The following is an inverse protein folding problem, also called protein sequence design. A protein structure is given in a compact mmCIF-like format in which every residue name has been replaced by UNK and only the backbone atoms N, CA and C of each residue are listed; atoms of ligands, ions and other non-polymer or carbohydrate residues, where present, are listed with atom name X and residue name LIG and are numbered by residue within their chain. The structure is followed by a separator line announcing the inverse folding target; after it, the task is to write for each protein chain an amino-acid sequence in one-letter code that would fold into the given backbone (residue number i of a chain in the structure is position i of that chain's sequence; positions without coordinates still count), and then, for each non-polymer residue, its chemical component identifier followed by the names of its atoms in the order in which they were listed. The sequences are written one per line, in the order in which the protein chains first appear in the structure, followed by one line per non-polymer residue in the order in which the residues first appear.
data_IF_289578452711
#
_entry.id   IF_289578452711
#
_cell.length_a   1.000
_cell.length_b   1.000
_cell.length_c   1.000
_cell.angle_alpha   90.00
_cell.angle_beta   90.00
_cell.angle_gamma   90.00
#
_symmetry.space_group_name_H-M   'P 1'
#
loop_
_entity.id
_entity.type
_entity.pdbx_description
1 polymer ?
#
# COMPACT_ATOMS: atom_id res chain seq x y z
N UNK A 1 -106.46 55.68 -32.63
CA UNK A 1 -105.91 56.68 -32.50
C UNK A 1 -105.75 56.73 -31.03
N UNK A 2 -103.98 57.03 -30.93
CA UNK A 2 -103.21 57.66 -29.24
C UNK A 2 -103.22 56.02 -28.68
N UNK A 3 -102.11 56.28 -28.01
CA UNK A 3 -100.30 55.97 -28.08
C UNK A 3 -100.24 55.65 -26.43
N UNK A 4 -98.88 55.22 -26.65
CA UNK A 4 -98.02 55.05 -25.53
C UNK A 4 -98.33 54.37 -23.97
N UNK A 5 -97.23 53.71 -23.61
CA UNK A 5 -95.79 53.48 -23.18
C UNK A 5 -95.47 52.49 -22.78
N UNK A 6 -93.89 51.95 -23.29
CA UNK A 6 -93.05 50.55 -22.78
C UNK A 6 -92.64 50.80 -21.43
N UNK A 7 -92.89 50.21 -20.19
CA UNK A 7 -92.27 50.03 -19.33
C UNK A 7 -91.48 48.71 -19.01
N UNK A 8 -90.18 48.59 -18.71
CA UNK A 8 -89.43 47.92 -18.30
C UNK A 8 -89.18 46.60 -17.74
N UNK A 9 -88.85 45.95 -18.10
CA UNK A 9 -88.72 44.49 -17.51
C UNK A 9 -87.50 44.02 -16.63
N UNK A 10 -87.25 43.85 -15.51
CA UNK A 10 -86.36 43.45 -14.33
C UNK A 10 -86.59 42.01 -14.56
N UNK A 11 -85.40 41.45 -14.45
CA UNK A 11 -84.97 39.91 -14.37
C UNK A 11 -85.12 39.32 -12.53
N UNK A 12 -86.09 38.18 -12.34
CA UNK A 12 -85.00 37.63 -11.19
C UNK A 12 -85.49 36.04 -11.14
N UNK A 13 -84.62 35.29 -11.91
CA UNK A 13 -83.42 34.18 -11.09
C UNK A 13 -84.65 33.27 -10.28
N UNK A 14 -84.74 32.09 -10.80
CA UNK A 14 -85.11 31.04 -10.01
C UNK A 14 -83.62 30.67 -9.00
N UNK A 15 -83.79 29.82 -7.93
CA UNK A 15 -82.92 29.10 -7.27
C UNK A 15 -83.45 28.07 -7.26
N UNK A 16 -82.65 26.95 -7.15
CA UNK A 16 -82.36 25.69 -7.11
C UNK A 16 -81.24 25.29 -6.17
N UNK A 17 -81.23 23.78 -5.04
CA UNK A 17 -80.59 23.55 -4.18
C UNK A 17 -79.84 22.78 -4.92
N UNK A 18 -78.29 22.76 -5.37
CA UNK A 18 -77.60 21.54 -5.03
C UNK A 18 -76.11 21.80 -4.61
N UNK A 19 -75.93 21.47 -3.42
CA UNK A 19 -74.08 22.19 -2.83
C UNK A 19 -73.58 21.02 -2.07
N UNK A 20 -74.61 20.41 -2.12
CA UNK A 20 -74.09 19.07 -0.48
C UNK A 20 -73.27 17.75 -0.61
N UNK A 21 -73.51 17.26 -2.53
CA UNK A 21 -72.99 16.01 -2.80
C UNK A 21 -71.54 16.07 -2.99
N UNK A 22 -70.82 17.09 -3.99
CA UNK A 22 -69.47 17.50 -4.49
C UNK A 22 -68.44 17.54 -3.44
N UNK A 23 -68.64 17.55 -2.02
CA UNK A 23 -67.93 17.52 -0.88
C UNK A 23 -67.40 16.27 -0.55
N UNK A 24 -68.17 15.22 -0.45
CA UNK A 24 -68.05 14.03 0.51
C UNK A 24 -67.06 13.19 -0.90
N UNK A 25 -67.07 13.55 -2.15
CA UNK A 25 -66.50 12.07 -2.96
C UNK A 25 -64.70 13.26 -3.03
N UNK A 26 -64.38 14.18 -3.02
CA UNK A 26 -63.18 15.19 -2.76
C UNK A 26 -62.28 14.21 -1.42
N UNK A 27 -63.35 14.13 -0.27
CA UNK A 27 -62.58 13.95 0.92
C UNK A 27 -62.32 12.39 0.95
N UNK A 28 -63.04 11.59 0.19
CA UNK A 28 -62.86 10.07 0.52
C UNK A 28 -61.59 9.98 -1.20
N UNK A 29 -61.40 10.45 -2.17
CA UNK A 29 -60.37 10.42 -3.19
C UNK A 29 -58.78 10.83 -2.49
N UNK A 30 -58.96 12.32 -1.76
CA UNK A 30 -58.10 12.54 -0.77
C UNK A 30 -57.84 11.62 0.29
N UNK A 31 -58.52 10.68 0.89
CA UNK A 31 -57.86 9.49 1.89
C UNK A 31 -57.43 8.52 1.34
N UNK A 32 -57.51 8.30 0.21
CA UNK A 32 -57.42 7.42 -0.72
C UNK A 32 -56.11 7.32 -1.43
N UNK A 33 -55.68 8.46 -1.53
CA UNK A 33 -54.18 8.92 -2.00
C UNK A 33 -53.53 9.27 -1.02
N UNK A 34 -53.85 9.48 0.11
CA UNK A 34 -53.05 9.50 1.55
C UNK A 34 -52.79 8.22 2.46
N UNK A 35 -53.81 7.00 1.53
CA UNK A 35 -53.30 6.02 2.23
C UNK A 35 -52.32 4.90 1.06
N UNK A 36 -52.24 5.30 0.13
CA UNK A 36 -51.41 4.90 -1.17
C UNK A 36 -49.86 5.22 -1.22
N UNK A 37 -49.49 6.51 0.22
CA UNK A 37 -48.39 6.86 0.48
C UNK A 37 -48.05 6.60 1.66
N UNK A 38 -48.35 5.09 2.24
CA UNK A 38 -47.64 4.90 3.10
C UNK A 38 -45.65 4.18 2.54
N UNK A 39 -45.00 4.69 2.94
CA UNK A 39 -43.39 4.39 2.50
C UNK A 39 -43.58 2.98 2.82
N UNK A 40 -43.50 2.29 1.50
CA UNK A 40 -43.03 0.97 2.15
C UNK A 40 -41.71 0.65 2.86
N UNK A 41 -41.75 0.05 3.91
CA UNK A 41 -40.82 0.28 4.66
C UNK A 41 -39.67 -0.83 4.31
N UNK A 42 -38.51 -0.08 3.59
CA UNK A 42 -37.45 -1.01 3.07
C UNK A 42 -36.90 -1.52 4.26
N UNK A 43 -36.89 -3.17 4.61
CA UNK A 43 -36.30 -3.69 5.61
C UNK A 43 -35.37 -3.10 5.83
N UNK A 44 -34.62 -2.73 7.08
CA UNK A 44 -32.87 -2.49 7.32
C UNK A 44 -32.46 -3.40 6.35
N UNK A 45 -31.35 -2.26 5.80
CA UNK A 45 -30.16 -3.06 5.01
C UNK A 45 -29.72 -3.66 5.92
N UNK A 46 -29.48 -5.29 5.76
CA UNK A 46 -28.80 -6.40 6.65
C UNK A 46 -27.42 -6.10 5.58
N UNK A 47 -27.18 -5.95 4.57
CA UNK A 47 -25.99 -5.97 3.94
C UNK A 47 -25.03 -4.72 3.96
N UNK A 48 -24.16 -4.64 4.86
CA UNK A 48 -23.47 -3.87 5.32
C UNK A 48 -22.35 -3.29 3.97
N UNK A 49 -21.66 -2.20 3.85
CA UNK A 49 -20.80 -1.77 2.72
C UNK A 49 -19.18 -1.28 3.55
N UNK A 50 -18.88 -1.81 3.15
CA UNK A 50 -17.10 -2.02 3.80
C UNK A 50 -16.36 -1.03 2.79
N UNK A 51 -15.89 0.31 3.27
CA UNK A 51 -14.94 1.15 2.75
C UNK A 51 -13.43 1.50 3.79
N UNK A 52 -12.80 1.87 2.82
CA UNK A 52 -11.44 2.54 3.19
C UNK A 52 -11.83 2.84 4.96
N UNK A 53 -12.41 3.83 5.32
CA UNK A 53 -12.46 4.49 6.17
C UNK A 53 -13.51 3.47 7.59
N UNK A 54 -14.36 2.45 6.91
CA UNK A 54 -15.04 1.61 8.22
C UNK A 54 -14.51 0.46 8.03
N UNK A 55 -13.62 -0.20 7.62
CA UNK A 55 -13.23 -1.53 7.59
C UNK A 55 -12.28 -2.03 8.57
N UNK A 56 -11.91 -1.37 10.19
CA UNK A 56 -11.85 -1.91 10.91
C UNK A 56 -12.72 -2.58 11.94
N UNK A 57 -13.99 -1.98 11.74
CA UNK A 57 -15.14 -2.77 12.36
C UNK A 57 -14.78 -4.21 11.83
N UNK A 58 -14.51 -4.41 10.96
CA UNK A 58 -14.30 -6.23 10.65
C UNK A 58 -13.78 -7.22 11.75
N UNK A 59 -13.15 -6.03 12.03
CA UNK A 59 -11.73 -6.77 12.66
C UNK A 59 -12.36 -7.27 14.21
N UNK A 60 -13.48 -6.59 14.72
CA UNK A 60 -14.20 -7.33 16.04
C UNK A 60 -15.75 -7.79 15.57
N UNK A 61 -15.49 -9.13 16.10
CA UNK A 61 -17.08 -10.04 15.97
C UNK A 61 -16.40 -11.14 14.62
N UNK A 62 -17.80 -11.71 14.28
CA UNK A 62 -17.82 -12.66 13.19
C UNK A 62 -18.54 -11.85 11.80
N UNK A 63 -17.52 -11.87 10.46
CA UNK A 63 -17.86 -11.01 9.19
C UNK A 63 -17.52 -11.94 8.14
N UNK A 64 -18.90 -11.47 7.18
CA UNK A 64 -18.66 -12.49 5.94
C UNK A 64 -18.59 -11.04 4.87
N UNK A 65 -17.33 -11.26 4.30
CA UNK A 65 -17.47 -10.50 3.77
C UNK A 65 -16.86 -10.72 1.76
N UNK A 66 -17.31 -10.42 1.21
CA UNK A 66 -17.54 -10.39 -0.37
C UNK A 66 -16.62 -8.90 -1.22
N UNK A 67 -15.59 -9.23 -1.97
CA UNK A 67 -15.19 -8.59 -2.61
C UNK A 67 -15.69 -8.54 -3.95
N UNK A 68 -16.26 -7.62 -4.76
CA UNK A 68 -17.06 -7.47 -6.08
C UNK A 68 -16.02 -6.27 -7.02
N UNK A 69 -16.75 -6.38 -7.94
CA UNK A 69 -16.84 -4.96 -8.78
C UNK A 69 -18.04 -5.37 -9.90
N UNK A 70 -18.44 -3.82 -10.18
CA UNK A 70 -19.95 -3.70 -10.96
C UNK A 70 -19.79 -4.29 -12.16
N UNK A 71 -18.90 -4.42 -13.25
CA UNK A 71 -18.79 -5.06 -14.22
C UNK A 71 -18.47 -6.13 -14.11
N UNK A 72 -18.01 -7.25 -13.16
CA UNK A 72 -18.08 -8.51 -13.24
C UNK A 72 -19.36 -9.27 -13.53
N UNK A 73 -19.46 -9.99 -14.33
CA UNK A 73 -20.91 -10.72 -14.71
C UNK A 73 -20.70 -11.80 -13.65
N UNK A 74 -20.07 -12.61 -13.28
CA UNK A 74 -19.80 -13.47 -11.58
C UNK A 74 -20.07 -12.56 -10.01
N UNK A 75 -20.30 -11.80 -10.48
CA UNK A 75 -20.16 -11.10 -8.60
C UNK A 75 -22.14 -10.59 -9.17
N UNK A 76 -22.29 -10.16 -10.52
CA UNK A 76 -23.58 -9.73 -10.37
C UNK A 76 -24.72 -11.29 -10.17
N UNK A 77 -24.12 -11.74 -10.57
CA UNK A 77 -24.90 -13.41 -9.86
C UNK A 77 -25.06 -13.53 -8.67
N UNK A 78 -23.71 -13.56 -8.10
CA UNK A 78 -23.72 -13.21 -6.80
C UNK A 78 -24.62 -12.62 -5.76
N UNK A 79 -24.86 -11.32 -6.62
CA UNK A 79 -25.38 -10.26 -5.88
C UNK A 79 -26.99 -10.42 -5.01
N UNK A 80 -27.55 -11.06 -6.04
CA UNK A 80 -29.12 -11.63 -5.17
C UNK A 80 -29.02 -12.29 -3.74
N UNK A 81 -27.79 -13.82 -4.28
CA UNK A 81 -27.57 -14.55 -3.11
C UNK A 81 -27.15 -14.05 -1.76
N UNK A 82 -25.79 -13.47 -2.02
CA UNK A 82 -25.25 -12.30 -0.73
C UNK A 82 -26.18 -11.73 -0.07
N UNK A 83 -27.57 -11.10 -0.57
CA UNK A 83 -28.43 -9.89 -0.21
C UNK A 83 -29.34 -11.01 0.66
N UNK A 84 -29.87 -12.12 0.03
CA UNK A 84 -30.49 -12.98 0.77
C UNK A 84 -29.85 -13.81 1.78
N UNK A 85 -28.49 -13.97 1.93
CA UNK A 85 -27.90 -14.48 2.63
C UNK A 85 -27.61 -13.89 3.99
N UNK A 86 -27.42 -12.24 3.78
CA UNK A 86 -27.27 -11.15 4.85
C UNK A 86 -28.39 -10.76 5.45
N UNK A 87 -29.77 -11.14 4.88
CA UNK A 87 -30.96 -11.29 6.15
C UNK A 87 -30.88 -12.27 6.43
N UNK A 88 -30.71 -13.28 6.32
CA UNK A 88 -30.06 -14.32 7.68
C UNK A 88 -28.93 -14.54 8.31
N UNK A 89 -28.42 -13.89 8.02
CA UNK A 89 -26.65 -13.55 8.79
C UNK A 89 -27.02 -12.42 10.36
N UNK A 90 -27.90 -12.12 10.17
CA UNK A 90 -28.61 -10.74 11.24
C UNK A 90 -29.09 -12.17 12.68
N UNK A 91 -29.93 -13.45 11.77
CA UNK A 91 -30.28 -14.10 13.02
C UNK A 91 -29.57 -14.51 13.48
N UNK A 92 -28.66 -14.84 12.82
CA UNK A 92 -27.23 -15.84 13.20
C UNK A 92 -26.30 -14.92 14.21
N UNK A 93 -26.41 -13.89 14.11
CA UNK A 93 -24.94 -13.39 14.72
C UNK A 93 -23.30 -12.95 14.38
N UNK A 94 -24.21 -13.08 13.15
CA UNK A 94 -22.84 -12.74 11.88
C UNK A 94 -23.54 -11.53 10.76
N UNK A 95 -22.28 -10.71 10.78
CA UNK A 95 -21.99 -9.16 10.12
C UNK A 95 -21.68 -10.11 8.33
N UNK A 96 -22.73 -9.12 7.68
CA UNK A 96 -22.67 -9.37 6.15
C UNK A 96 -22.27 -7.87 5.74
N UNK A 97 -21.00 -8.31 4.80
CA UNK A 97 -20.43 -7.19 4.42
C UNK A 97 -20.09 -7.33 2.73
N UNK A 98 -20.22 -6.16 1.82
CA UNK A 98 -19.34 -6.03 0.46
C UNK A 98 -18.01 -5.03 0.42
N UNK A 99 -17.59 -5.46 -0.26
CA UNK A 99 -16.54 -4.45 -0.73
C UNK A 99 -16.62 -4.35 -2.34
N UNK A 100 -17.15 -2.56 -2.50
CA UNK A 100 -16.40 -2.67 -4.06
C UNK A 100 -15.17 -2.25 -4.25
N UNK A 101 -14.48 -2.73 -4.88
CA UNK A 101 -12.75 -3.17 -5.20
C UNK A 101 -12.51 -1.88 -6.34
N UNK A 102 -13.02 -1.22 -7.09
CA UNK A 102 -13.37 -0.19 -7.89
C UNK A 102 -13.24 1.11 -7.36
N UNK A 103 -14.16 1.16 -6.30
CA UNK A 103 -13.84 2.61 -5.49
C UNK A 103 -12.88 2.33 -4.26
N UNK A 104 -12.65 1.23 -3.76
CA UNK A 104 -11.99 1.18 -2.41
C UNK A 104 -10.28 0.15 -3.02
N UNK A 105 -9.73 1.02 -3.69
CA UNK A 105 -8.45 0.59 -4.21
C UNK A 105 -7.57 -0.17 -2.89
N UNK A 106 -7.74 1.10 -1.98
CA UNK A 106 -7.06 0.67 -0.66
C UNK A 106 -6.94 -0.86 0.45
N UNK A 107 -8.63 -1.13 0.04
CA UNK A 107 -9.03 -2.57 0.29
C UNK A 107 -8.62 -3.52 -0.74
N UNK A 108 -8.79 -3.21 -1.82
CA UNK A 108 -8.13 -4.27 -2.88
C UNK A 108 -6.76 -4.60 -2.44
N UNK A 109 -5.77 -3.86 -2.22
CA UNK A 109 -4.25 -3.41 -1.75
C UNK A 109 -4.48 -4.77 -0.94
N UNK A 110 -5.02 -4.20 0.36
CA UNK A 110 -4.72 -4.34 1.68
C UNK A 110 -5.19 -5.95 1.94
N UNK A 111 -5.74 -6.48 1.13
CA UNK A 111 -6.46 -7.78 0.66
C UNK A 111 -5.68 -8.46 0.04
N UNK A 112 -5.08 -8.02 -0.97
CA UNK A 112 -4.72 -9.20 -2.37
C UNK A 112 -5.31 -9.36 -3.28
N UNK A 113 -6.43 -8.72 -3.41
CA UNK A 113 -7.34 -9.41 -4.41
C UNK A 113 -7.14 -9.46 -5.63
N UNK A 114 -6.87 -10.34 -6.42
CA UNK A 114 -6.28 -10.76 -7.25
C UNK A 114 -7.53 -11.60 -8.62
N UNK A 115 -8.61 -11.80 -7.95
CA UNK A 115 -9.48 -12.64 -8.72
C UNK A 115 -11.45 -11.73 -7.78
N UNK A 116 -12.05 -12.06 -8.43
CA UNK A 116 -13.88 -12.09 -8.13
C UNK A 116 -14.42 -12.60 -8.59
N UNK A 117 -15.57 -12.83 -7.94
CA UNK A 117 -15.81 -12.77 -6.71
C UNK A 117 -14.57 -13.21 -5.73
N UNK A 118 -14.20 -12.98 -4.48
CA UNK A 118 -13.47 -13.37 -3.78
C UNK A 118 -14.06 -13.36 -2.38
N UNK A 119 -14.47 -13.96 -1.21
CA UNK A 119 -15.08 -14.04 -0.29
C UNK A 119 -13.95 -14.04 0.84
N UNK A 120 -13.93 -13.81 1.73
CA UNK A 120 -13.31 -13.85 2.97
C UNK A 120 -14.09 -14.17 4.09
N UNK A 121 -14.24 -15.12 5.20
CA UNK A 121 -14.50 -14.77 6.68
C UNK A 121 -13.56 -14.41 7.39
N UNK A 122 -14.00 -13.33 8.63
CA UNK A 122 -13.28 -12.92 9.70
C UNK A 122 -14.06 -13.44 10.68
N UNK A 123 -12.96 -13.89 11.89
CA UNK A 123 -13.84 -13.71 13.11
C UNK A 123 -12.54 -13.45 13.98
N UNK A 124 -13.03 -12.05 14.51
CA UNK A 124 -11.83 -11.61 15.93
C UNK A 124 -10.59 -11.30 14.80
N UNK A 125 -10.60 -10.63 13.68
CA UNK A 125 -9.89 -9.92 13.13
C UNK A 125 -8.57 -11.41 12.30
N UNK A 126 -9.11 -12.49 12.58
CA UNK A 126 -8.55 -13.81 11.53
C UNK A 126 -8.91 -13.90 10.47
N UNK A 127 -8.43 -13.32 9.38
CA UNK A 127 -8.93 -13.86 8.17
C UNK A 127 -9.09 -14.97 7.82
N UNK A 128 -9.79 -15.87 6.69
CA UNK A 128 -10.04 -17.09 6.17
C UNK A 128 -10.39 -17.01 4.88
N UNK A 129 -9.78 -17.41 3.52
CA UNK A 129 -10.27 -17.56 2.28
C UNK A 129 -11.61 -18.59 2.33
N UNK A 130 -13.07 -18.07 2.00
CA UNK A 130 -13.50 -19.16 1.51
C UNK A 130 -13.76 -19.47 0.00
N UNK A 131 -13.82 -21.31 0.12
CA UNK A 131 -13.70 -21.91 -1.27
C UNK A 131 -14.86 -22.56 -1.58
N UNK A 132 -15.86 -23.06 -0.74
CA UNK A 132 -17.11 -23.31 -0.82
C UNK A 132 -18.14 -22.62 -2.80
N UNK A 133 -18.93 -23.58 -2.36
CA UNK A 133 -20.30 -22.77 -3.37
C UNK A 133 -20.87 -22.01 -2.99
N UNK A 134 -21.09 -21.03 -4.15
CA UNK A 134 -21.60 -19.79 -4.06
C UNK A 134 -23.35 -19.38 -3.75
N UNK A 135 -23.64 -20.16 -2.88
CA UNK A 135 -25.11 -20.53 -2.73
C UNK A 135 -25.66 -20.15 -1.31
N UNK A 136 -26.65 -19.96 -0.86
CA UNK A 136 -27.47 -19.09 0.06
C UNK A 136 -26.99 -20.26 1.28
N UNK A 137 -27.32 -21.74 0.88
CA UNK A 137 -27.63 -22.93 1.87
C UNK A 137 -26.01 -23.04 2.46
N UNK A 138 -24.96 -23.37 1.51
CA UNK A 138 -23.67 -23.38 1.69
C UNK A 138 -22.92 -22.35 2.35
N UNK A 139 -23.22 -21.12 2.36
CA UNK A 139 -23.13 -20.00 3.47
C UNK A 139 -23.37 -20.28 4.58
N UNK A 140 -25.05 -20.43 4.80
CA UNK A 140 -25.35 -20.81 6.04
C UNK A 140 -24.76 -22.06 6.37
N UNK A 141 -24.72 -23.13 6.27
CA UNK A 141 -24.03 -24.69 6.53
C UNK A 141 -22.44 -24.09 6.81
N UNK A 142 -21.45 -23.14 6.34
CA UNK A 142 -20.64 -22.53 6.82
C UNK A 142 -20.48 -21.87 7.87
N UNK A 143 -21.20 -21.26 8.40
CA UNK A 143 -21.33 -20.21 9.42
C UNK A 143 -21.52 -21.66 10.46
N UNK A 144 -22.86 -22.03 10.46
CA UNK A 144 -23.85 -22.83 11.67
C UNK A 144 -22.78 -23.88 11.55
N UNK A 145 -22.36 -24.92 11.67
CA UNK A 145 -21.67 -26.05 10.97
C UNK A 145 -20.35 -25.68 11.47
N UNK A 146 -19.57 -24.37 11.53
CA UNK A 146 -18.67 -23.88 11.66
C UNK A 146 -17.53 -24.21 11.06
N UNK A 147 -17.75 -24.62 9.42
CA UNK A 147 -16.89 -25.30 8.54
C UNK A 147 -15.15 -24.74 8.65
N UNK A 148 -15.30 -22.81 8.75
CA UNK A 148 -14.40 -22.21 8.70
C UNK A 148 -13.01 -22.89 10.07
N UNK A 149 -13.26 -23.37 10.77
CA UNK A 149 -12.01 -23.82 11.63
C UNK A 149 -11.46 -24.94 10.83
N UNK A 150 -12.25 -25.77 10.07
CA UNK A 150 -11.12 -26.53 8.89
C UNK A 150 -10.14 -25.82 8.17
N UNK A 151 -10.76 -24.55 7.68
CA UNK A 151 -9.81 -23.29 6.99
C UNK A 151 -8.84 -22.83 7.67
N UNK A 152 -7.49 -22.88 6.96
CA UNK A 152 -6.29 -22.67 7.37
C UNK A 152 -6.33 -21.15 7.58
N UNK A 153 -5.94 -20.23 8.64
CA UNK A 153 -6.04 -18.45 8.44
C UNK A 153 -5.23 -18.12 7.63
N UNK A 154 -5.50 -16.72 7.09
CA UNK A 154 -4.27 -16.08 6.41
C UNK A 154 -3.48 -15.44 7.39
N UNK A 155 -2.04 -15.98 7.54
CA UNK A 155 -0.95 -15.63 7.90
C UNK A 155 -1.35 -14.24 8.48
N UNK A 156 -0.43 -14.10 9.63
CA UNK A 156 -0.63 -12.93 10.27
C UNK A 156 0.40 -11.58 9.63
N UNK A 157 1.42 -12.08 8.65
CA UNK A 157 2.29 -11.11 8.04
C UNK A 157 1.50 -10.89 7.17
N UNK A 158 1.04 -11.70 6.22
CA UNK A 158 -0.20 -11.35 5.26
C UNK A 158 -1.35 -10.82 5.68
N UNK A 159 -1.64 -10.49 6.72
CA UNK A 159 -2.74 -9.96 7.57
C UNK A 159 -3.33 -8.71 6.90
N UNK A 160 -4.28 -8.19 6.54
CA UNK A 160 -5.17 -6.89 6.44
C UNK A 160 -4.05 -5.87 7.46
N UNK A 161 -4.00 -6.00 8.77
CA UNK A 161 -3.47 -5.16 9.60
C UNK A 161 -2.19 -5.24 9.90
N UNK A 162 -1.18 -6.04 8.99
CA UNK A 162 0.22 -5.99 9.21
C UNK A 162 0.78 -4.95 8.74
N UNK A 163 2.07 -4.28 8.63
CA UNK A 163 2.43 -3.05 8.03
C UNK A 163 2.92 -3.50 6.50
N UNK A 164 3.24 -4.58 6.35
CA UNK A 164 3.09 -5.17 4.63
C UNK A 164 1.73 -4.71 4.15
N UNK A 165 0.99 -5.18 4.60
CA UNK A 165 -0.39 -4.88 4.20
C UNK A 165 -0.75 -3.10 4.29
N UNK A 166 -0.04 -2.94 5.29
CA UNK A 166 -0.74 -1.13 5.11
C UNK A 166 0.59 -0.89 3.49
N UNK A 167 1.45 -1.04 3.75
CA UNK A 167 1.97 -0.30 2.61
C UNK A 167 1.38 -0.81 1.39
N UNK A 168 1.15 -2.08 0.92
CA UNK A 168 0.48 -2.31 0.27
C UNK A 168 -0.58 -1.76 -0.55
N UNK A 169 -1.79 -1.08 0.31
CA UNK A 169 -2.74 -0.63 0.44
C UNK A 169 -2.07 0.73 0.01
N UNK A 170 -1.42 1.45 0.25
CA UNK A 170 -0.94 2.46 0.59
C UNK A 170 -0.64 3.23 -1.03
N UNK A 171 0.17 1.79 -1.49
CA UNK A 171 1.02 1.87 -3.06
C UNK A 171 0.16 1.37 -4.02
N UNK A 172 -1.24 0.85 -3.88
CA UNK A 172 -2.34 1.27 -4.20
C UNK A 172 -3.70 1.71 -4.48
N UNK A 173 -3.52 3.19 -3.52
CA UNK A 173 -3.82 4.20 -3.34
C UNK A 173 -3.19 5.05 -4.65
N UNK A 174 -1.50 4.81 -4.19
CA UNK A 174 -0.80 5.95 -4.90
C UNK A 174 -0.66 5.51 -6.31
N UNK A 175 -0.89 4.48 -7.12
CA UNK A 175 -0.50 3.88 -8.08
C UNK A 175 -2.25 4.51 -8.73
N UNK A 176 -3.52 4.34 -8.10
CA UNK A 176 -4.26 4.87 -8.54
C UNK A 176 -4.66 6.65 -8.94
N UNK A 177 -4.14 7.43 -7.96
CA UNK A 177 -3.71 8.99 -7.42
C UNK A 177 -2.84 8.90 -8.76
N UNK A 178 -2.08 8.40 -8.92
CA UNK A 178 -1.23 8.21 -10.70
C UNK A 178 -1.61 8.54 -11.55
N UNK A 179 -2.72 7.55 -11.63
CA UNK A 179 -3.48 6.84 -13.24
C UNK A 179 -4.43 8.38 -12.87
N UNK A 180 -5.08 8.93 -11.82
CA UNK A 180 -6.30 10.06 -12.15
C UNK A 180 -5.64 11.49 -12.15
N UNK A 181 -3.93 11.71 -11.84
CA UNK A 181 -3.61 12.55 -12.33
C UNK A 181 -2.85 12.89 -13.57
N UNK A 182 -2.62 11.19 -14.31
CA UNK A 182 -2.35 11.15 -15.96
C UNK A 182 -3.53 11.57 -16.55
N UNK A 183 -4.93 11.16 -16.25
CA UNK A 183 -6.51 11.37 -17.36
C UNK A 183 -6.59 12.92 -16.78
N UNK A 184 -6.20 13.48 -15.32
CA UNK A 184 -6.50 14.40 -14.94
C UNK A 184 -5.85 15.86 -16.45
N UNK A 185 -4.60 15.08 -16.21
CA UNK A 185 -3.55 16.28 -17.16
C UNK A 185 -3.98 15.90 -19.10
N UNK A 186 -4.14 14.81 -18.92
CA UNK A 186 -4.80 14.31 -20.38
C UNK A 186 -6.25 14.93 -20.70
N UNK A 187 -6.98 14.84 -20.19
CA UNK A 187 -8.43 15.23 -20.25
C UNK A 187 -8.66 16.50 -20.31
N UNK A 188 -8.14 17.04 -19.18
CA UNK A 188 -8.92 18.53 -18.89
C UNK A 188 -7.83 19.47 -19.44
N UNK A 189 -6.95 18.87 -19.22
CA UNK A 189 -5.57 19.89 -19.17
C UNK A 189 -5.63 20.12 -21.20
N UNK A 190 -5.58 18.86 -22.15
CA UNK A 190 -5.33 18.57 -22.88
C UNK A 190 -3.63 18.22 -23.54
N UNK A 191 -3.15 18.25 -22.88
CA UNK A 191 -1.34 17.97 -22.66
C UNK A 191 -1.68 16.71 -23.51
N UNK A 192 -0.89 16.51 -24.22
CA UNK A 192 -0.35 14.94 -25.30
C UNK A 192 0.10 14.11 -24.01
N UNK A 193 -0.07 12.97 -24.52
CA UNK A 193 0.15 12.20 -23.48
C UNK A 193 1.73 12.18 -22.66
N UNK A 194 2.60 11.55 -23.83
CA UNK A 194 4.00 11.87 -24.20
C UNK A 194 4.03 13.31 -23.02
N UNK A 195 3.69 14.28 -22.85
CA UNK A 195 3.83 15.13 -22.23
C UNK A 195 3.90 15.21 -20.80
N UNK A 196 2.47 14.36 -20.51
CA UNK A 196 2.50 13.79 -19.06
C UNK A 196 3.36 13.15 -18.63
N UNK A 197 4.24 11.97 -19.17
CA UNK A 197 4.96 11.19 -19.04
C UNK A 197 6.18 12.42 -18.54
N UNK A 198 6.51 12.97 -19.26
CA UNK A 198 7.95 13.78 -18.93
C UNK A 198 7.82 14.95 -18.22
N UNK A 199 6.17 15.46 -17.27
CA UNK A 199 6.10 15.69 -16.15
C UNK A 199 6.41 14.80 -14.84
N UNK A 200 5.51 13.57 -15.05
CA UNK A 200 6.03 12.32 -13.98
C UNK A 200 7.46 12.37 -13.88
N UNK A 201 7.91 12.04 -14.94
CA UNK A 201 9.52 11.79 -14.60
C UNK A 201 10.32 12.82 -14.05
N UNK A 202 10.24 13.92 -14.24
CA UNK A 202 10.74 15.13 -13.86
C UNK A 202 10.03 15.10 -12.24
N UNK A 203 9.07 15.02 -12.07
CA UNK A 203 8.32 14.81 -10.46
C UNK A 203 9.27 14.02 -9.56
N UNK A 204 9.17 12.19 -10.79
CA UNK A 204 10.04 11.48 -9.59
C UNK A 204 11.58 11.34 -10.00
N UNK A 205 11.89 12.34 -10.67
CA UNK A 205 13.62 12.69 -10.57
C UNK A 205 13.74 13.58 -9.45
N UNK A 206 12.85 14.56 -9.21
CA UNK A 206 12.98 15.88 -8.46
C UNK A 206 12.60 15.34 -6.79
N UNK A 207 11.28 14.22 -6.79
CA UNK A 207 11.62 13.37 -5.34
C UNK A 207 12.56 12.56 -4.91
N UNK A 208 13.17 12.06 -6.11
CA UNK A 208 14.23 10.85 -5.47
C UNK A 208 15.47 11.66 -5.38
N UNK A 209 15.66 12.72 -5.63
CA UNK A 209 17.01 13.66 -5.70
C UNK A 209 16.59 14.34 -3.98
N UNK A 210 15.65 14.75 -3.96
CA UNK A 210 15.29 15.29 -2.77
C UNK A 210 15.26 14.48 -1.18
N UNK A 211 14.30 12.96 -1.59
CA UNK A 211 14.39 11.72 -0.72
C UNK A 211 16.00 11.68 -0.81
N UNK A 212 17.13 11.69 -1.39
CA UNK A 212 18.58 11.30 -1.44
C UNK A 212 19.08 12.54 -0.30
N UNK A 213 18.81 13.11 -0.57
CA UNK A 213 19.77 14.54 -0.07
C UNK A 213 19.01 14.24 1.38
N UNK A 214 17.60 14.15 1.80
CA UNK A 214 16.88 14.34 3.27
C UNK A 214 17.76 12.65 4.00
N UNK A 215 18.04 11.86 3.50
CA UNK A 215 18.45 10.59 3.48
C UNK A 215 20.43 10.80 3.82
N UNK A 216 20.81 11.89 3.60
CA UNK A 216 22.60 11.69 3.27
C UNK A 216 22.61 13.11 4.93
N UNK A 217 21.51 14.10 4.89
CA UNK A 217 21.31 14.65 6.10
C UNK A 217 20.37 14.12 7.18
N UNK A 218 19.54 12.81 7.17
CA UNK A 218 19.85 12.34 8.24
C UNK A 218 21.06 11.09 8.92
N UNK A 219 21.40 10.80 8.05
CA UNK A 219 23.34 9.75 8.15
C UNK A 219 23.79 10.94 8.76
N UNK A 220 23.84 11.74 8.47
CA UNK A 220 24.93 13.03 8.95
C UNK A 220 24.75 13.29 10.62
N UNK A 221 23.40 13.25 10.70
CA UNK A 221 22.84 13.51 12.06
C UNK A 221 22.82 12.18 12.68
N UNK A 222 22.74 10.70 12.48
CA UNK A 222 22.59 9.94 12.84
C UNK A 222 24.16 9.15 13.17
N UNK A 223 24.95 9.88 12.15
CA UNK A 223 26.47 9.01 12.01
C UNK A 223 27.24 10.38 11.95
N UNK A 224 27.22 11.08 13.24
CA UNK A 224 27.93 12.37 13.26
C UNK A 224 29.48 11.63 13.36
N UNK A 225 30.29 12.66 11.94
CA UNK A 225 31.34 12.14 11.38
C UNK A 225 32.18 12.45 13.01
N UNK A 226 32.90 11.55 13.31
CA UNK A 226 33.70 11.51 14.84
C UNK A 226 34.90 12.09 14.20
N UNK A 227 34.68 13.72 13.34
CA UNK A 227 35.99 14.38 13.27
C UNK A 227 36.17 15.32 14.46
N UNK A 228 36.31 14.93 15.61
CA UNK A 228 37.19 15.00 16.19
C UNK A 228 38.21 14.91 16.42
N UNK A 229 39.26 15.47 15.79
CA UNK A 229 40.47 15.18 15.89
C UNK A 229 40.67 15.78 17.30
N UNK A 230 41.17 14.54 18.29
CA UNK A 230 41.72 14.69 19.39
C UNK A 230 42.65 16.00 19.53
N UNK A 231 42.92 16.84 21.04
CA UNK A 231 43.41 17.88 21.01
C UNK A 231 44.85 16.91 21.27
N UNK A 232 44.44 15.79 21.99
CA UNK A 232 46.01 14.79 22.00
C UNK A 232 46.53 14.87 21.15
N UNK A 233 46.41 14.87 19.95
CA UNK A 233 47.40 14.49 18.74
C UNK A 233 47.75 15.02 18.18
N UNK A 234 47.58 16.66 18.34
CA UNK A 234 48.18 18.21 18.02
C UNK A 234 49.71 18.35 19.01
N UNK A 235 48.60 17.83 20.38
CA UNK A 235 50.03 17.97 21.75
C UNK A 235 51.47 16.84 21.38
N UNK A 236 50.66 15.23 20.92
CA UNK A 236 51.37 14.57 20.80
C UNK A 236 52.74 14.91 19.51
N UNK A 237 51.83 15.24 18.57
CA UNK A 237 52.84 15.85 17.11
C UNK A 237 53.77 16.64 17.64
N UNK A 238 53.54 18.17 18.72
CA UNK A 238 54.56 18.92 19.68
C UNK A 238 55.48 18.27 20.15
N UNK A 239 55.19 17.47 21.23
CA UNK A 239 56.25 17.02 22.04
C UNK A 239 56.97 16.02 21.08
N UNK A 240 56.89 15.49 20.17
CA UNK A 240 57.76 14.51 19.29
C UNK A 240 58.33 15.27 18.40
N UNK A 241 58.06 16.28 17.94
CA UNK A 241 58.73 17.58 17.12
C UNK A 241 59.77 18.51 18.46
N UNK A 242 59.52 18.16 19.68
CA UNK A 242 60.18 19.28 20.20
C UNK A 242 61.58 18.09 20.88
N UNK A 243 60.93 17.28 21.09
CA UNK A 243 61.91 16.00 21.67
C UNK A 243 63.12 15.31 20.44
N UNK A 244 62.71 15.41 18.88
CA UNK A 244 63.62 15.61 18.32
C UNK A 244 64.30 16.84 17.69
N UNK A 245 63.85 17.74 18.37
CA UNK A 245 64.83 18.97 18.63
C UNK A 245 65.73 19.04 19.30
N UNK A 246 65.86 18.38 20.60
CA UNK A 246 66.56 18.18 21.75
C UNK A 246 67.77 17.22 21.15
N UNK A 247 66.81 16.08 21.01
CA UNK A 247 68.10 14.99 19.99
C UNK A 247 69.23 15.60 19.04
N UNK A 248 69.17 16.34 17.96
CA UNK A 248 69.52 16.93 17.42
C UNK A 248 70.46 18.06 17.87
N UNK A 249 70.05 18.80 18.82
CA UNK A 249 71.22 19.61 19.53
C UNK A 249 72.27 19.01 20.55
N UNK A 250 71.89 17.81 21.08
CA UNK A 250 72.55 16.94 21.93
C UNK A 250 73.65 15.81 20.98
N UNK A 251 73.22 15.69 19.54
CA UNK A 251 74.05 15.17 18.90
C UNK A 251 75.17 16.25 18.21
N UNK A 252 74.58 17.38 17.83
CA UNK A 252 75.76 18.43 17.98
C UNK A 252 76.54 18.83 18.77
N UNK A 253 76.41 18.56 19.87
CA UNK A 253 77.33 19.28 21.20
C UNK A 253 78.13 18.13 21.50
N UNK A 254 77.93 16.63 21.22
CA UNK A 254 78.60 15.73 21.12
C UNK A 254 79.58 15.45 20.02
N UNK A 255 79.72 15.83 18.71
CA UNK A 255 80.18 15.98 17.64
C UNK A 255 81.93 16.84 17.71
N UNK A 256 82.16 17.77 19.28
CA UNK A 256 83.11 18.69 19.58
C UNK A 256 83.96 17.73 20.05
N UNK A 257 84.25 16.68 20.04
CA UNK A 257 84.83 15.79 21.30
C UNK A 257 85.48 14.62 20.19
N UNK A 258 86.03 14.78 19.55
CA UNK A 258 87.21 13.66 19.33
C UNK A 258 87.55 13.67 17.48
N UNK A 259 89.28 14.47 18.01
CA UNK A 259 90.28 14.77 16.53
C UNK A 259 90.45 13.67 16.25
N UNK A 260 91.10 13.39 14.64
CA UNK A 260 92.21 13.12 14.29
C UNK A 260 91.99 11.06 13.39
N UNK A 261 91.88 11.21 12.19
CA UNK A 261 92.78 11.48 11.19
C UNK A 261 91.85 10.48 10.12
N UNK A 262 92.49 11.38 8.85
CA UNK A 262 92.70 11.01 7.21
C UNK A 262 91.53 10.13 6.49
N UNK A 263 91.03 11.02 5.46
CA UNK A 263 91.06 10.65 3.62
C UNK A 263 90.11 9.64 3.52
N UNK A 264 89.50 9.79 3.23
CA UNK A 264 89.07 10.10 1.44
C UNK A 264 88.49 8.45 0.70
N UNK A 265 87.37 8.48 -0.20
CA UNK A 265 86.79 7.99 -0.99
C UNK A 265 86.05 6.18 -0.99
N UNK A 266 85.16 6.42 -1.13
CA UNK A 266 84.33 5.68 -1.56
C UNK A 266 84.32 3.99 -2.11
N UNK A 267 83.99 3.18 -1.46
CA UNK A 267 83.84 1.42 -1.92
C UNK A 267 82.75 1.43 -1.55
N UNK A 268 81.93 0.41 -2.66
CA UNK A 268 81.01 -0.51 -2.39
C UNK A 268 80.31 -1.25 -1.14
N UNK A 269 79.36 -1.89 -0.74
CA UNK A 269 78.61 -2.31 -2.24
C UNK A 269 77.27 -3.48 -1.09
N UNK A 270 76.08 -3.73 -1.08
CA UNK A 270 74.78 -3.64 -0.75
C UNK A 270 74.69 -4.80 0.75
N UNK A 271 73.96 -4.21 1.35
CA UNK A 271 73.49 -5.23 2.00
C UNK A 271 71.58 -4.15 2.93
N UNK A 272 70.66 -4.76 2.80
CA UNK A 272 69.48 -4.99 3.32
C UNK A 272 68.61 -3.56 3.28
N UNK A 273 68.24 -3.91 1.59
CA UNK A 273 66.68 -4.00 1.57
C UNK A 273 66.11 -5.70 1.78
N UNK A 274 65.91 -5.93 2.51
CA UNK A 274 65.41 -7.21 3.22
C UNK A 274 63.97 -6.73 4.15
N UNK A 275 63.46 -5.85 4.03
CA UNK A 275 62.27 -5.89 4.64
C UNK A 275 60.82 -5.82 3.92
N UNK A 276 60.90 -5.36 2.95
CA UNK A 276 59.73 -4.91 2.30
C UNK A 276 59.29 -6.04 1.08
N UNK A 277 60.22 -6.75 0.65
CA UNK A 277 59.93 -7.99 -0.58
C UNK A 277 59.11 -9.53 -0.13
N UNK A 278 58.86 -9.31 1.42
CA UNK A 278 58.55 -10.54 2.17
C UNK A 278 57.45 -10.89 2.19
N UNK A 279 56.13 -10.18 1.64
CA UNK A 279 54.87 -10.26 1.71
C UNK A 279 53.91 -10.94 0.61
N UNK A 280 55.06 -10.86 -0.45
CA UNK A 280 53.95 -11.40 -2.21
C UNK A 280 55.04 -12.27 -2.70
N UNK A 281 54.95 -13.73 -2.14
CA UNK A 281 55.46 -14.68 -2.73
C UNK A 281 54.35 -15.50 -3.24
N UNK A 282 54.70 -15.35 -4.75
CA UNK A 282 53.96 -16.76 -6.07
C UNK A 282 55.04 -17.25 -5.64
N UNK A 283 54.84 -18.97 -5.80
CA UNK A 283 55.50 -19.92 -6.33
C UNK A 283 54.43 -21.18 -7.20
N UNK A 284 54.53 -20.68 -8.55
CA UNK A 284 54.47 -21.37 -9.77
C UNK A 284 54.13 -22.84 -9.43
N UNK A 285 52.85 -23.52 -10.05
CA UNK A 285 52.57 -24.37 -9.80
C UNK A 285 51.55 -25.07 -10.44
N UNK A 286 51.14 -24.71 -12.11
CA UNK A 286 49.76 -24.99 -13.06
C UNK A 286 49.56 -26.20 -12.68
N UNK A 287 47.80 -26.54 -12.89
CA UNK A 287 46.96 -26.55 -13.68
C UNK A 287 45.99 -26.52 -14.21
N UNK A 288 45.48 -25.68 -15.24
CA UNK A 288 44.51 -24.92 -15.87
C UNK A 288 43.11 -25.83 -15.63
N UNK A 289 41.92 -25.52 -15.16
CA UNK A 289 41.09 -26.26 -15.04
C UNK A 289 39.67 -26.39 -16.01
N UNK A 290 40.23 -26.78 -17.35
CA UNK A 290 39.70 -26.97 -18.46
C UNK A 290 39.50 -28.85 -18.22
N UNK A 291 40.00 -29.64 -17.57
CA UNK A 291 39.89 -31.03 -17.31
C UNK A 291 38.31 -31.43 -16.35
N UNK A 292 38.16 -30.32 -15.24
CA UNK A 292 37.40 -30.96 -14.97
C UNK A 292 36.05 -30.63 -15.16
N UNK A 293 35.80 -30.23 -16.61
CA UNK A 293 33.94 -30.40 -17.17
C UNK A 293 34.14 -31.75 -17.77
N UNK A 294 35.11 -32.63 -18.12
CA UNK A 294 35.00 -33.77 -18.96
C UNK A 294 34.83 -34.68 -18.15
N UNK A 295 34.77 -34.91 -16.66
CA UNK A 295 34.54 -35.59 -15.21
C UNK A 295 33.18 -36.05 -14.80
N UNK A 296 32.55 -34.65 -15.02
CA UNK A 296 31.80 -34.85 -14.46
C UNK A 296 30.29 -34.84 -15.21
N UNK A 297 30.33 -35.21 -16.43
CA UNK A 297 29.54 -35.63 -17.46
C UNK A 297 29.39 -37.35 -17.62
N UNK A 298 29.81 -38.16 -16.88
CA UNK A 298 30.22 -39.21 -17.13
C UNK A 298 29.91 -39.78 -15.54
N UNK A 299 30.04 -38.61 -14.63
CA UNK A 299 29.80 -39.92 -13.20
C UNK A 299 28.51 -39.17 -12.89
N UNK A 300 27.61 -38.73 -13.41
CA UNK A 300 26.36 -38.72 -12.95
C UNK A 300 25.23 -39.43 -13.57
N UNK A 301 25.32 -40.33 -14.48
CA UNK A 301 24.87 -41.86 -14.73
C UNK A 301 24.96 -42.98 -14.44
N UNK A 302 25.16 -42.95 -13.11
CA UNK A 302 25.34 -44.72 -12.63
C UNK A 302 24.83 -44.39 -11.48
N UNK A 303 24.37 -43.30 -11.17
CA UNK A 303 23.00 -43.63 -9.73
C UNK A 303 21.74 -43.53 -9.65
N UNK A 304 21.06 -43.45 -10.87
CA UNK A 304 19.76 -43.93 -11.46
C UNK A 304 19.65 -45.14 -11.67
N UNK A 305 20.45 -46.69 -11.63
CA UNK A 305 19.50 -47.53 -11.39
C UNK A 305 20.44 -49.13 -10.36
N UNK A 306 19.59 -48.51 -9.52
CA UNK A 306 19.36 -49.83 -8.57
C UNK A 306 18.61 -49.40 -7.46
#
# INVERSE_FOLDING_TARGET
MACMLAGRKSSKMLSSPRRAERRSWISFTLLVICVASLPVSAKPESLREVTDGNWEKILTGEWMIEFYAPWCPACQQLQPVWKDFADWGEDMGINVAKVDVTEQPGLSGRFIITSLPTIYHCKDGVFRKYHGARTKDDFLSFVDEQKWQAIEPVSSWFGPSSVLMNSMSALFKLSMFIRRCHNYMTEQLGIPVWGSYVIFGLVTLFAGLALGLLLVFIADFVFPSRRFASPDYYQKKQAMEQARFIQRQDEDQEADGEDDDDDDEDYRDGEKDEVWRKRIGSPEGRPEPEEALRKRVVGNREEEDT
#
